data_IF_664280623817
#
_entry.id   IF_664280623817
#
_cell.length_a   1.000
_cell.length_b   1.000
_cell.length_c   1.000
_cell.angle_alpha   90.00
_cell.angle_beta   90.00
_cell.angle_gamma   90.00
#
_symmetry.space_group_name_H-M   'P 1'
#
loop_
_entity.id
_entity.type
_entity.pdbx_description
1 polymer ?
#
# COMPACT_ATOMS: atom_id res chain seq x y z
N UNK A 1 -17.65 -11.28 -17.31
CA UNK A 1 -16.27 -10.51 -16.13
C UNK A 1 -17.72 -9.67 -15.98
N UNK A 2 -18.13 -9.42 -14.66
CA UNK A 2 -18.90 -8.37 -13.66
C UNK A 2 -17.95 -7.35 -13.90
N UNK A 3 -18.66 -5.90 -14.33
CA UNK A 3 -18.22 -5.03 -13.62
C UNK A 3 -17.87 -4.51 -12.41
N UNK A 4 -18.06 -5.10 -11.13
CA UNK A 4 -17.31 -5.41 -9.93
C UNK A 4 -16.37 -6.05 -10.07
N UNK A 5 -16.23 -7.49 -10.07
CA UNK A 5 -14.89 -7.89 -10.33
C UNK A 5 -13.45 -7.03 -10.60
N UNK A 6 -13.85 -6.30 -12.14
CA UNK A 6 -13.00 -5.40 -12.76
C UNK A 6 -12.78 -4.14 -11.81
N UNK A 7 -13.66 -3.79 -10.86
CA UNK A 7 -13.07 -2.35 -10.21
C UNK A 7 -12.44 -3.12 -8.92
N UNK A 8 -12.80 -3.97 -8.32
CA UNK A 8 -12.03 -4.97 -7.27
C UNK A 8 -10.56 -5.43 -7.56
N UNK A 9 -10.66 -5.43 -8.74
CA UNK A 9 -9.27 -5.63 -8.70
C UNK A 9 -8.00 -4.80 -9.79
N UNK A 10 -9.47 -3.49 -9.98
CA UNK A 10 -8.18 -2.34 -10.17
C UNK A 10 -7.95 -1.49 -8.62
N UNK A 11 -8.79 -2.03 -7.23
CA UNK A 11 -8.39 -1.42 -6.31
C UNK A 11 -7.45 -2.05 -5.54
N UNK A 12 -7.34 -3.39 -5.85
CA UNK A 12 -5.87 -4.10 -5.41
C UNK A 12 -4.82 -3.73 -5.98
N UNK A 13 -4.55 -3.58 -7.41
CA UNK A 13 -3.73 -3.19 -8.23
C UNK A 13 -3.20 -1.53 -7.78
N UNK A 14 -4.26 -0.63 -7.60
CA UNK A 14 -3.80 0.29 -6.80
C UNK A 14 -2.93 0.40 -5.46
N UNK A 15 -3.46 -0.89 -4.51
CA UNK A 15 -2.62 -1.03 -3.31
C UNK A 15 -1.19 -1.23 -4.20
N UNK A 16 -1.10 -2.55 -4.71
CA UNK A 16 0.08 -2.76 -4.71
C UNK A 16 0.84 -1.97 -5.29
N UNK A 17 0.58 -1.11 -6.25
CA UNK A 17 1.35 0.06 -6.91
C UNK A 17 1.89 0.54 -6.01
N UNK A 18 0.69 1.79 -5.13
CA UNK A 18 1.55 2.62 -3.83
C UNK A 18 2.28 1.67 -2.75
N UNK A 19 2.30 0.32 -2.69
CA UNK A 19 3.84 -0.30 -1.94
C UNK A 19 4.30 -0.31 -2.71
N UNK A 20 4.63 -0.67 -3.85
CA UNK A 20 5.74 -0.53 -5.04
C UNK A 20 6.71 0.91 -4.43
N UNK A 21 5.69 1.64 -4.71
CA UNK A 21 6.13 3.02 -4.47
C UNK A 21 6.94 3.55 -3.28
N UNK A 22 6.05 2.75 -2.32
CA UNK A 22 6.63 2.96 -0.89
C UNK A 22 8.39 2.42 -0.95
N UNK A 23 8.54 1.03 -1.19
CA UNK A 23 9.44 0.57 -1.61
C UNK A 23 10.89 1.35 -2.06
N UNK A 24 10.18 1.90 -3.56
CA UNK A 24 11.42 2.77 -4.02
C UNK A 24 11.76 4.07 -3.32
N UNK A 25 10.91 4.36 -2.51
CA UNK A 25 11.14 5.61 -1.74
C UNK A 25 12.01 5.48 -0.94
N UNK A 26 11.79 4.13 0.38
CA UNK A 26 12.90 3.70 1.30
C UNK A 26 14.20 3.21 0.59
N UNK A 27 13.83 2.95 -0.87
CA UNK A 27 15.47 2.11 -1.17
C UNK A 27 16.20 3.60 -1.57
N UNK A 28 15.38 4.65 -1.67
CA UNK A 28 16.06 6.13 -1.91
C UNK A 28 16.90 6.51 -0.98
N UNK A 29 15.81 6.49 0.17
CA UNK A 29 16.19 6.94 1.17
C UNK A 29 17.50 6.19 2.00
N UNK A 30 17.93 5.00 1.52
CA UNK A 30 18.65 4.21 2.46
C UNK A 30 20.04 4.64 1.23
N UNK A 31 19.68 4.80 0.27
CA UNK A 31 20.83 5.10 -0.91
C UNK A 31 21.16 6.63 -0.17
N UNK A 32 20.72 7.94 -0.06
CA UNK A 32 21.32 8.59 0.59
C UNK A 32 21.90 8.69 2.30
N UNK A 33 21.28 7.89 2.58
CA UNK A 33 21.94 7.46 3.92
C UNK A 33 23.45 7.04 4.11
N UNK A 34 23.80 5.72 2.59
CA UNK A 34 24.87 5.50 2.57
C UNK A 34 25.94 6.56 2.05
N UNK A 35 25.36 7.78 0.92
CA UNK A 35 26.31 8.81 0.85
C UNK A 35 26.17 10.00 1.90
N UNK A 36 25.61 9.91 2.58
CA UNK A 36 25.93 10.83 3.71
C UNK A 36 27.26 10.11 4.31
N UNK A 37 27.57 8.80 4.97
CA UNK A 37 28.33 7.98 5.67
C UNK A 37 29.82 7.61 4.56
N UNK A 38 29.77 7.32 3.65
CA UNK A 38 30.41 8.08 2.90
C UNK A 38 31.59 9.27 2.95
N UNK A 39 30.48 9.96 3.01
CA UNK A 39 30.84 11.56 2.84
C UNK A 39 31.98 11.70 4.20
N UNK A 40 31.30 11.01 5.25
CA UNK A 40 32.32 10.92 6.75
C UNK A 40 33.49 10.36 6.18
N UNK A 41 33.58 9.38 5.93
CA UNK A 41 34.70 8.42 6.01
C UNK A 41 35.36 9.06 5.13
N UNK A 42 35.03 9.96 3.69
CA UNK A 42 35.67 10.50 2.55
C UNK A 42 36.60 11.77 3.73
N UNK A 43 36.32 12.33 4.65
CA UNK A 43 36.57 13.77 5.62
C UNK A 43 37.64 12.89 6.26
N UNK A 44 37.40 11.78 6.65
CA UNK A 44 38.32 10.71 7.81
C UNK A 44 39.37 10.75 6.88
N UNK A 45 39.27 9.71 5.99
CA UNK A 45 40.52 9.71 4.94
C UNK A 45 41.37 10.80 4.61
N UNK A 46 40.16 12.02 4.04
CA UNK A 46 41.43 13.31 3.44
C UNK A 46 41.88 13.96 4.71
N UNK A 47 41.18 14.51 6.22
CA UNK A 47 42.48 14.69 7.25
C UNK A 47 43.32 13.91 7.66
N UNK A 48 43.58 12.48 7.84
CA UNK A 48 44.41 11.79 7.49
C UNK A 48 46.16 12.45 6.38
N UNK A 49 45.36 12.14 5.37
CA UNK A 49 46.43 12.49 4.04
C UNK A 49 46.91 13.95 4.42
N UNK A 50 45.91 15.04 4.47
CA UNK A 50 46.17 16.50 5.27
C UNK A 50 47.18 16.46 5.77
N UNK A 51 46.91 15.87 6.60
CA UNK A 51 48.28 15.95 8.22
C UNK A 51 49.93 15.45 7.78
N UNK A 52 49.85 15.28 6.14
CA UNK A 52 51.41 14.53 5.83
C UNK A 52 51.51 15.66 5.21
N UNK A 53 51.26 16.99 4.44
CA UNK A 53 51.90 17.83 4.01
C UNK A 53 51.54 18.94 4.70
N UNK A 54 52.33 20.79 4.73
CA UNK A 54 51.58 21.86 4.87
C UNK A 54 50.43 22.40 3.79
N UNK A 55 50.40 22.25 2.89
CA UNK A 55 50.23 22.51 1.37
C UNK A 55 48.84 22.06 2.03
N UNK A 56 48.77 20.60 2.08
CA UNK A 56 47.36 19.87 2.75
C UNK A 56 46.30 20.09 3.89
N UNK A 57 47.37 20.88 4.67
CA UNK A 57 46.71 21.40 6.34
C UNK A 57 46.09 22.47 5.44
N UNK A 58 46.83 23.69 4.84
CA UNK A 58 45.81 24.86 4.55
C UNK A 58 44.78 24.31 3.03
N UNK A 59 44.84 23.63 2.35
CA UNK A 59 43.95 23.32 1.71
C UNK A 59 42.43 22.49 2.26
N UNK A 60 42.72 21.98 3.60
CA UNK A 60 41.93 21.05 4.21
C UNK A 60 40.38 21.44 4.77
N UNK A 61 40.81 22.60 5.07
CA UNK A 61 39.37 23.58 5.06
C UNK A 61 38.32 23.83 4.20
N UNK A 62 38.87 24.04 3.15
CA UNK A 62 38.29 24.40 1.47
C UNK A 62 37.64 23.42 1.48
N UNK A 63 38.05 21.48 1.88
CA UNK A 63 37.86 20.59 1.52
C UNK A 63 36.25 19.97 2.42
N UNK A 64 36.86 20.46 3.39
CA UNK A 64 35.79 20.02 4.62
C UNK A 64 34.60 20.92 4.12
N UNK A 65 34.71 22.23 3.92
CA UNK A 65 33.53 23.21 3.91
C UNK A 65 32.06 22.85 2.48
N UNK A 66 33.38 22.21 1.40
CA UNK A 66 32.72 21.72 0.57
C UNK A 66 31.63 20.39 0.56
N UNK A 67 32.33 19.34 1.47
CA UNK A 67 31.74 18.17 2.20
C UNK A 67 30.07 18.55 3.38
N UNK A 68 30.75 19.76 4.00
CA UNK A 68 29.38 20.48 4.26
C UNK A 68 28.52 20.64 3.59
N UNK A 69 28.54 21.20 2.68
CA UNK A 69 27.81 21.88 1.61
C UNK A 69 26.99 20.63 0.88
N UNK A 70 27.63 19.57 0.82
CA UNK A 70 27.03 17.98 -0.12
C UNK A 70 25.85 17.79 1.37
N UNK A 71 26.86 17.45 2.12
CA UNK A 71 25.86 17.00 3.32
C UNK A 71 24.42 17.41 3.62
N UNK A 72 24.35 18.99 3.54
CA UNK A 72 23.29 20.08 3.81
C UNK A 72 22.45 19.61 2.69
N UNK A 73 22.62 19.69 1.45
CA UNK A 73 21.78 19.35 0.22
C UNK A 73 21.31 17.93 0.56
N UNK A 74 22.24 16.93 0.76
CA UNK A 74 22.11 15.76 1.23
C UNK A 74 21.03 15.11 1.97
N UNK A 75 21.22 15.94 3.18
CA UNK A 75 19.50 15.99 4.47
C UNK A 75 18.75 16.86 4.31
N UNK A 76 18.57 17.76 3.27
CA UNK A 76 17.07 18.39 2.80
C UNK A 76 16.53 17.77 1.55
N UNK A 77 17.14 17.25 0.54
CA UNK A 77 16.86 16.18 0.02
C UNK A 77 15.85 14.58 0.51
N UNK A 78 16.75 14.62 1.90
CA UNK A 78 15.95 13.61 2.86
C UNK A 78 14.85 13.77 3.44
N UNK A 79 14.88 14.82 4.09
CA UNK A 79 13.69 15.20 4.75
C UNK A 79 12.60 15.36 3.39
N UNK A 80 12.89 15.96 2.28
CA UNK A 80 12.07 15.44 1.21
C UNK A 80 11.12 14.51 0.90
N UNK A 81 12.55 13.44 0.69
CA UNK A 81 12.15 12.05 1.01
C UNK A 81 10.96 11.61 1.58
N UNK A 82 10.97 12.34 2.78
CA UNK A 82 10.54 11.68 4.77
C UNK A 82 9.22 12.52 4.64
N UNK A 83 9.16 13.58 3.28
CA UNK A 83 7.61 13.77 3.89
C UNK A 83 7.08 12.92 2.63
N UNK A 84 7.37 12.86 1.27
CA UNK A 84 6.74 11.91 0.43
C UNK A 84 6.80 10.47 0.73
N UNK A 85 7.60 10.10 1.57
CA UNK A 85 7.52 8.72 2.67
C UNK A 85 5.93 8.78 3.34
N UNK A 86 5.65 10.11 3.76
CA UNK A 86 4.69 9.80 4.49
C UNK A 86 3.20 10.43 3.84
N UNK A 87 2.96 10.80 2.81
CA UNK A 87 2.64 11.04 1.79
C UNK A 87 2.06 9.90 1.29
N UNK A 88 2.91 9.06 0.72
CA UNK A 88 2.76 7.73 0.09
C UNK A 88 1.85 6.97 0.69
N UNK A 89 2.23 6.78 2.58
CA UNK A 89 1.68 6.34 3.39
C UNK A 89 0.16 6.21 3.84
N UNK A 90 0.05 7.69 3.63
CA UNK A 90 -1.21 8.07 3.82
C UNK A 90 -2.30 7.57 2.50
N UNK A 91 -1.25 7.59 1.37
CA UNK A 91 -2.25 6.70 -0.03
C UNK A 91 -2.62 5.92 0.04
N UNK A 92 -1.73 4.84 0.59
CA UNK A 92 -1.68 3.51 1.23
C UNK A 92 -3.02 2.98 2.16
N UNK A 93 -2.61 4.11 3.33
CA UNK A 93 -3.67 3.79 3.68
C UNK A 93 -5.51 3.83 3.25
N UNK A 94 -5.39 5.47 2.31
CA UNK A 94 -6.81 5.49 1.81
C UNK A 94 -6.95 4.46 0.83
N UNK A 95 -6.47 4.11 -0.31
CA UNK A 95 -6.17 2.95 -0.57
C UNK A 95 -6.91 1.30 -0.34
N UNK A 96 -6.74 1.27 0.82
CA UNK A 96 -6.32 0.24 1.57
C UNK A 96 -7.99 0.33 2.34
N UNK A 97 -8.80 1.55 2.49
CA UNK A 97 -9.58 1.63 3.17
C UNK A 97 -10.81 1.23 1.76
N UNK A 98 -10.83 2.21 0.40
CA UNK A 98 -11.56 1.93 -0.17
C UNK A 98 -11.81 0.58 -1.01
N UNK A 99 -10.77 0.06 -0.99
CA UNK A 99 -10.22 -1.62 -1.42
C UNK A 99 -11.39 -2.58 -0.34
N UNK A 100 -11.42 -2.20 1.13
CA UNK A 100 -12.24 -2.99 2.19
C UNK A 100 -13.47 -2.31 1.99
N UNK A 101 -14.11 -1.13 1.78
CA UNK A 101 -15.28 -0.72 1.83
C UNK A 101 -16.01 -1.79 0.59
N UNK A 102 -15.31 -1.75 -0.42
CA UNK A 102 -15.99 -2.45 -1.44
C UNK A 102 -15.70 -3.75 -1.53
N UNK A 103 -15.14 -4.51 -0.84
CA UNK A 103 -15.15 -6.12 -0.43
C UNK A 103 -15.84 -6.33 0.68
N UNK A 104 -16.58 -5.76 1.90
CA UNK A 104 -17.77 -5.59 2.37
C UNK A 104 -19.33 -5.40 1.32
N UNK A 105 -19.28 -4.23 0.79
CA UNK A 105 -20.12 -3.88 -0.04
C UNK A 105 -20.59 -5.23 -0.86
N UNK A 106 -19.78 -5.83 -1.41
CA UNK A 106 -19.64 -7.09 -2.13
C UNK A 106 -20.57 -7.98 -1.53
N UNK A 107 -19.69 -8.37 -0.51
CA UNK A 107 -19.92 -9.35 0.76
C UNK A 107 -21.52 -9.44 1.43
N UNK A 108 -21.65 -8.11 1.78
CA UNK A 108 -23.09 -7.86 1.83
C UNK A 108 -24.41 -8.13 0.92
N UNK A 109 -23.75 -7.98 -0.78
CA UNK A 109 -25.32 -7.98 -1.54
C UNK A 109 -24.66 -9.12 -1.79
N UNK A 110 -23.88 -10.66 -1.65
CA UNK A 110 -23.47 -11.74 -1.97
C UNK A 110 -24.71 -12.20 -0.92
N UNK A 111 -24.39 -11.62 0.61
CA UNK A 111 -25.67 -12.20 1.74
C UNK A 111 -27.13 -11.98 1.10
N UNK A 112 -27.31 -10.90 0.95
CA UNK A 112 -28.56 -10.18 0.30
C UNK A 112 -29.53 -11.28 -0.93
N UNK A 113 -28.44 -11.20 -1.90
CA UNK A 113 -28.59 -12.69 -3.25
C UNK A 113 -29.44 -14.02 -2.46
N UNK A 114 -28.34 -14.56 -1.89
CA UNK A 114 -28.39 -16.05 -1.17
C UNK A 114 -29.81 -16.30 0.10
N UNK A 115 -30.25 -14.98 0.88
CA UNK A 115 -31.24 -14.86 1.61
C UNK A 115 -32.60 -14.76 0.59
N UNK A 116 -32.33 -14.17 -0.28
CA UNK A 116 -33.52 -14.00 -1.31
C UNK A 116 -34.00 -15.17 -2.07
N UNK A 117 -32.54 -16.19 -2.40
CA UNK A 117 -32.85 -17.50 -3.05
C UNK A 117 -33.10 -18.41 -2.11
N UNK A 118 -32.78 -18.24 -0.97
CA UNK A 118 -33.49 -19.31 0.14
C UNK A 118 -34.85 -19.09 0.28
N UNK A 119 -35.05 -17.67 0.47
CA UNK A 119 -36.52 -17.40 0.61
C UNK A 119 -37.55 -17.87 -0.24
N UNK A 120 -37.63 -17.90 -1.94
CA UNK A 120 -38.00 -18.01 -3.03
C UNK A 120 -37.78 -19.86 -2.73
N UNK A 121 -36.57 -20.33 -2.91
CA UNK A 121 -36.74 -21.61 -2.69
C UNK A 121 -37.81 -22.48 -1.70
N UNK A 122 -37.58 -21.56 -0.12
CA UNK A 122 -38.75 -22.30 1.05
C UNK A 122 -40.15 -21.85 0.31
N UNK A 123 -40.48 -20.38 -0.11
CA UNK A 123 -41.92 -20.66 -0.98
C UNK A 123 -42.55 -20.90 -1.85
N UNK A 124 -41.69 -21.79 -2.77
CA UNK A 124 -41.70 -23.37 -3.85
C UNK A 124 -42.35 -24.03 -2.82
N UNK A 125 -41.39 -24.57 -2.23
CA UNK A 125 -41.43 -25.85 -1.49
C UNK A 125 -42.17 -25.58 -0.81
N UNK A 126 -43.58 -24.92 0.01
CA UNK A 126 -44.10 -24.96 0.78
C UNK A 126 -45.39 -24.87 -0.11
N UNK A 127 -45.49 -24.44 -1.02
CA UNK A 127 -46.79 -24.62 -2.21
C UNK A 127 -46.80 -26.06 -3.13
N UNK A 128 -45.56 -26.47 -3.04
CA UNK A 128 -45.55 -27.90 -3.51
C UNK A 128 -46.51 -28.81 -2.48
N UNK A 129 -45.81 -28.69 -1.23
CA UNK A 129 -46.33 -29.47 -0.18
C UNK A 129 -47.48 -28.97 0.05
N UNK A 130 -48.41 -27.50 0.37
CA UNK A 130 -50.03 -27.67 0.21
C UNK A 130 -50.62 -28.12 -1.03
N UNK A 131 -49.84 -27.91 -2.46
CA UNK A 131 -50.95 -28.84 -3.43
C UNK A 131 -50.90 -30.32 -3.06
N UNK A 132 -49.76 -31.09 -3.08
CA UNK A 132 -49.56 -32.38 -2.54
C UNK A 132 -50.83 -32.75 -1.37
N UNK A 133 -50.99 -32.13 -0.20
CA UNK A 133 -51.62 -32.58 1.06
C UNK A 133 -53.55 -32.18 0.56
N UNK A 134 -53.79 -31.15 -0.36
CA UNK A 134 -54.95 -31.05 -1.25
C UNK A 134 -54.80 -32.00 -1.98
N UNK A 135 -54.50 -32.57 -2.86
CA UNK A 135 -54.81 -33.35 -3.49
C UNK A 135 -54.79 -34.76 -2.74
N UNK A 136 -54.05 -35.13 -1.42
CA UNK A 136 -54.11 -36.14 -0.47
C UNK A 136 -55.45 -36.02 -0.08
N UNK A 137 -55.73 -35.14 0.66
CA UNK A 137 -57.35 -35.01 1.21
C UNK A 137 -58.68 -34.92 -0.05
N UNK A 138 -58.31 -34.72 -0.98
CA UNK A 138 -59.52 -34.80 -1.62
C UNK A 138 -59.71 -36.25 -2.16
N UNK A 139 -58.11 -37.17 -2.43
CA UNK A 139 -58.68 -38.62 -2.95
C UNK A 139 -59.22 -39.27 -1.48
N UNK A 140 -59.08 -38.74 -0.13
CA UNK A 140 -59.95 -39.32 0.56
C UNK A 140 -61.04 -39.75 0.89
N UNK A 141 -61.91 -38.46 0.45
CA UNK A 141 -63.01 -37.71 0.52
C UNK A 141 -64.29 -38.38 -0.40
N UNK A 142 -63.46 -38.62 -1.45
CA UNK A 142 -63.99 -39.78 -3.26
C UNK A 142 -64.11 -41.25 -2.90
#
# INVERSE_FOLDING_TARGET
MNRTDTLLRLKRFRVDETKRRIAAIEAMRADLDRKLHDLDDNVTRERQRAGDSDIGRLAFPSFLRSIETRRENLKTTLKEIEREHASAMADLSGAFQELKSLEVAMEQQARRLAEMQVRHQQSRMDEMALVRHLRKHNLRTA
#
